data_IF_526151338782
#
_entry.id   IF_526151338782
#
_cell.length_a   1.000
_cell.length_b   1.000
_cell.length_c   1.000
_cell.angle_alpha   90.00
_cell.angle_beta   90.00
_cell.angle_gamma   90.00
#
_symmetry.space_group_name_H-M   'P 1'
#
loop_
_entity.id
_entity.type
_entity.pdbx_description
1 polymer ?
#
# COMPACT_ATOMS: atom_id res chain seq x y z
N UNK A 1 14.18 -19.74 -8.03
CA UNK A 1 13.14 -19.05 -8.29
C UNK A 1 12.90 -17.90 -7.51
N UNK A 2 12.74 -16.40 -8.36
CA UNK A 2 12.14 -15.66 -8.06
C UNK A 2 11.09 -15.10 -7.52
N UNK A 3 10.89 -14.86 -6.19
CA UNK A 3 9.45 -14.99 -6.05
C UNK A 3 9.12 -13.24 -6.32
N UNK A 4 8.03 -12.85 -6.96
CA UNK A 4 7.22 -11.64 -7.19
C UNK A 4 6.69 -10.84 -6.52
N UNK A 5 6.86 -10.65 -5.17
CA UNK A 5 6.27 -9.73 -3.99
C UNK A 5 5.32 -8.64 -4.58
N UNK A 6 3.92 -8.74 -4.40
CA UNK A 6 2.95 -7.24 -4.89
C UNK A 6 3.74 -6.29 -4.00
N UNK A 7 5.11 -5.50 -4.03
CA UNK A 7 5.18 -4.08 -3.02
C UNK A 7 4.58 -2.64 -3.51
N UNK A 8 4.42 -2.55 -4.26
CA UNK A 8 3.39 -1.35 -5.33
C UNK A 8 2.73 -0.87 -4.60
N UNK A 9 1.86 -1.51 -3.40
CA UNK A 9 1.23 -0.72 -2.92
C UNK A 9 -0.62 -1.59 -2.71
N UNK A 10 -1.57 -0.98 -2.89
CA UNK A 10 -2.77 -1.58 -1.97
C UNK A 10 -3.29 -2.39 -0.81
N UNK A 11 -3.66 -3.52 -1.26
CA UNK A 11 -3.83 -3.89 -0.28
C UNK A 11 -3.00 -5.02 0.33
N UNK A 12 -2.17 -5.02 -0.33
CA UNK A 12 -0.86 -5.63 -0.16
C UNK A 12 0.11 -5.06 0.94
N UNK A 13 0.12 -3.88 0.50
CA UNK A 13 0.57 -2.99 1.55
C UNK A 13 0.13 -2.86 2.75
N UNK A 14 -1.46 -2.57 2.90
CA UNK A 14 -2.31 -3.24 4.17
C UNK A 14 -1.63 -4.27 5.26
N UNK A 15 -1.42 -5.49 4.19
CA UNK A 15 -1.81 -6.38 5.19
C UNK A 15 -0.13 -7.22 5.30
N UNK A 16 0.77 -6.55 4.48
CA UNK A 16 2.68 -7.13 4.60
C UNK A 16 2.84 -6.02 5.48
N UNK A 17 4.21 -6.97 6.21
CA UNK A 17 4.65 -6.64 7.17
C UNK A 17 5.83 -5.23 6.67
N UNK A 18 6.05 -4.22 7.16
CA UNK A 18 7.01 -3.01 6.54
C UNK A 18 8.24 -3.53 6.12
N UNK A 19 9.08 -4.35 6.72
CA UNK A 19 10.02 -4.85 6.67
C UNK A 19 10.30 -5.28 5.13
N UNK A 20 8.85 -5.89 4.42
CA UNK A 20 9.28 -6.70 3.58
C UNK A 20 9.03 -5.58 2.37
N UNK A 21 8.53 -4.51 2.42
CA UNK A 21 8.04 -3.32 1.25
C UNK A 21 9.26 -2.75 1.64
N UNK A 22 9.94 -2.23 2.64
CA UNK A 22 11.63 -1.80 2.65
C UNK A 22 12.19 -2.61 2.12
N UNK A 23 12.40 -3.93 1.97
CA UNK A 23 13.62 -4.98 1.14
C UNK A 23 13.16 -4.96 -0.45
N UNK A 24 11.95 -4.65 -0.71
CA UNK A 24 11.46 -4.45 -2.16
C UNK A 24 11.62 -3.27 -2.73
N UNK A 25 11.83 -2.34 -1.82
CA UNK A 25 11.98 -1.16 -2.72
C UNK A 25 13.21 -0.70 -2.70
N UNK A 26 14.28 -1.07 -1.38
CA UNK A 26 15.72 -1.10 -1.55
C UNK A 26 16.23 -1.58 -2.64
N UNK A 27 15.94 -3.24 -2.66
CA UNK A 27 16.04 -3.85 -4.20
C UNK A 27 15.69 -3.18 -5.53
N UNK A 28 14.68 -2.48 -6.01
CA UNK A 28 15.26 -1.64 -6.54
C UNK A 28 15.59 -0.48 -6.79
N UNK A 29 15.93 0.65 -5.77
CA UNK A 29 16.80 0.99 -5.78
C UNK A 29 18.28 0.72 -6.26
N UNK A 30 18.55 -0.32 -5.74
CA UNK A 30 20.07 -1.04 -5.62
C UNK A 30 20.22 -0.97 -7.18
N UNK A 31 19.05 -1.82 -8.00
CA UNK A 31 18.93 -1.74 -9.39
C UNK A 31 18.80 -0.86 -10.42
N UNK A 32 18.93 0.56 -9.55
CA UNK A 32 18.69 1.67 -10.56
C UNK A 32 17.37 1.93 -10.81
N UNK A 33 16.44 0.95 -10.18
CA UNK A 33 14.88 1.26 -10.74
C UNK A 33 14.17 2.45 -9.42
N UNK A 34 13.39 3.08 -9.83
CA UNK A 34 12.58 3.92 -8.57
C UNK A 34 11.60 2.95 -7.91
N UNK A 35 10.66 3.20 -7.28
CA UNK A 35 9.99 2.36 -6.55
C UNK A 35 8.25 3.50 -6.70
N UNK A 36 7.76 2.45 -7.46
CA UNK A 36 5.96 3.78 -7.04
C UNK A 36 5.13 2.79 -6.28
N UNK A 37 4.83 3.51 -5.61
CA UNK A 37 3.89 3.00 -4.13
C UNK A 37 2.22 3.67 -4.35
N UNK A 38 1.10 2.93 -4.93
CA UNK A 38 0.20 3.73 -4.96
C UNK A 38 -1.09 3.20 -3.65
N UNK A 39 -1.85 3.98 -3.14
CA UNK A 39 -2.75 3.84 -2.50
C UNK A 39 -3.72 4.35 -2.81
N UNK A 40 -4.86 4.16 -2.38
CA UNK A 40 -6.34 4.81 -2.49
C UNK A 40 -6.73 5.22 -1.03
N UNK A 41 -7.33 6.51 -1.42
CA UNK A 41 -8.15 7.41 -0.53
C UNK A 41 -8.75 6.70 1.23
N UNK A 42 -8.96 5.95 0.90
CA UNK A 42 -9.72 5.26 1.73
C UNK A 42 -8.77 4.61 2.75
N UNK A 43 -7.73 4.17 1.93
CA UNK A 43 -6.51 3.11 2.81
C UNK A 43 -5.80 4.67 4.09
N UNK A 44 -6.00 5.48 4.26
CA UNK A 44 -5.62 6.77 5.25
C UNK A 44 -6.77 6.74 5.43
N UNK A 45 -7.66 7.00 5.07
CA UNK A 45 -9.32 7.33 6.04
C UNK A 45 -9.87 6.30 6.42
N UNK A 46 -9.52 5.96 7.76
CA UNK A 46 -10.02 5.10 8.80
C UNK A 46 -10.87 5.40 9.17
N UNK A 47 -12.36 6.87 8.88
CA UNK A 47 -13.75 6.51 8.86
C UNK A 47 -14.06 4.69 8.84
N UNK A 48 -15.03 4.83 9.77
CA UNK A 48 -15.91 3.41 9.83
C UNK A 48 -16.63 3.65 8.04
N UNK A 49 -16.18 2.13 7.48
CA UNK A 49 -17.12 2.19 6.30
C UNK A 49 -18.73 1.85 7.17
N UNK A 50 -19.70 3.32 7.32
CA UNK A 50 -20.71 3.06 7.73
C UNK A 50 -21.98 2.60 6.21
N UNK A 51 -22.01 0.70 6.85
CA UNK A 51 -22.73 0.09 6.09
C UNK A 51 -24.24 0.14 6.27
N UNK A 52 -24.92 1.45 6.07
CA UNK A 52 -26.27 1.66 5.70
C UNK A 52 -27.14 0.03 4.69
N UNK A 53 -27.12 -1.31 5.82
CA UNK A 53 -27.85 -1.88 4.93
C UNK A 53 -28.14 -2.61 3.35
N UNK A 54 -27.03 -2.75 2.72
CA UNK A 54 -27.14 -3.20 1.28
C UNK A 54 -26.67 -4.26 1.13
N UNK A 55 -27.60 -5.12 1.43
CA UNK A 55 -27.05 -6.23 0.69
C UNK A 55 -26.33 -7.63 1.17
N UNK A 56 -26.57 -8.41 2.20
CA UNK A 56 -25.74 -9.33 2.81
C UNK A 56 -25.49 -10.47 1.98
N UNK A 57 -24.88 -10.36 0.93
CA UNK A 57 -24.13 -11.64 0.34
C UNK A 57 -23.41 -11.98 1.28
N UNK A 58 -22.56 -13.19 0.66
CA UNK A 58 -21.21 -13.32 1.17
C UNK A 58 -19.96 -12.62 0.52
N UNK A 59 -20.11 -12.37 -0.58
CA UNK A 59 -19.26 -11.72 -1.63
C UNK A 59 -18.67 -10.28 -0.86
N UNK A 60 -20.01 -9.24 -0.57
CA UNK A 60 -20.02 -8.24 0.20
C UNK A 60 -19.18 -8.15 1.33
N UNK A 61 -19.42 -9.22 2.15
CA UNK A 61 -19.14 -9.45 3.13
C UNK A 61 -17.61 -9.86 3.44
N UNK A 62 -17.16 -10.38 2.57
CA UNK A 62 -15.66 -10.98 2.25
C UNK A 62 -14.85 -9.73 1.70
N UNK A 63 -15.30 -8.91 0.50
CA UNK A 63 -14.88 -7.82 -0.16
C UNK A 63 -14.51 -6.58 1.14
N UNK A 64 -15.41 -6.72 2.22
CA UNK A 64 -15.61 -5.35 3.11
C UNK A 64 -14.52 -6.10 4.12
N UNK A 65 -14.34 -7.37 4.44
CA UNK A 65 -13.59 -8.15 5.50
C UNK A 65 -11.66 -7.60 4.84
N UNK A 66 -12.05 -7.97 3.78
CA UNK A 66 -10.51 -7.88 2.83
C UNK A 66 -10.10 -5.98 2.85
N UNK A 67 -11.30 -5.02 3.06
CA UNK A 67 -10.89 -3.91 2.76
C UNK A 67 -10.35 -3.30 4.09
N UNK A 68 -10.99 -3.73 5.31
CA UNK A 68 -10.50 -3.24 6.65
C UNK A 68 -9.28 -3.84 7.10
N UNK A 69 -9.10 -4.88 6.46
CA UNK A 69 -8.09 -5.45 7.05
C UNK A 69 -6.66 -4.81 6.99
N UNK A 70 -5.77 -4.76 8.24
CA UNK A 70 -4.61 -3.50 8.10
C UNK A 70 -4.35 -2.18 7.95
N UNK A 71 -6.12 -1.78 7.74
CA UNK A 71 -5.77 -0.32 7.42
C UNK A 71 -5.21 0.55 9.02
N UNK A 72 -5.17 0.44 10.12
CA UNK A 72 -4.91 1.09 11.35
C UNK A 72 -3.14 1.12 11.50
N UNK A 73 -2.55 0.01 10.76
CA UNK A 73 -1.09 0.17 10.70
C UNK A 73 -0.47 1.12 9.00
N UNK A 74 -1.38 0.63 8.47
CA UNK A 74 -1.16 1.69 7.06
C UNK A 74 -0.68 3.16 7.29
N UNK A 75 -1.16 3.94 7.88
CA UNK A 75 -0.63 5.43 8.33
C UNK A 75 0.51 5.54 8.60
N UNK A 76 1.08 4.56 10.07
CA UNK A 76 2.57 4.31 10.39
C UNK A 76 3.44 3.89 9.10
N UNK A 77 2.76 2.65 8.43
CA UNK A 77 3.59 2.37 7.41
C UNK A 77 4.16 3.77 6.33
N UNK A 78 3.10 4.30 6.16
CA UNK A 78 3.38 5.93 5.28
C UNK A 78 4.29 6.96 5.85
N UNK A 79 4.23 7.35 7.18
CA UNK A 79 5.39 7.78 7.93
C UNK A 79 6.49 7.70 7.74
N UNK A 80 6.83 6.38 7.86
CA UNK A 80 8.14 5.51 7.74
C UNK A 80 8.41 5.81 6.52
N UNK A 81 8.14 5.61 5.35
CA UNK A 81 8.32 5.44 4.30
C UNK A 81 8.76 6.96 4.15
N UNK A 82 8.13 8.26 4.27
CA UNK A 82 8.22 9.46 3.96
C UNK A 82 9.87 9.91 4.90
N UNK A 83 9.61 9.02 6.49
CA UNK A 83 11.25 9.43 7.26
C UNK A 83 12.20 8.52 6.10
N UNK A 84 11.94 7.15 5.87
CA UNK A 84 13.26 6.80 5.56
C UNK A 84 13.62 6.55 4.29
N UNK A 85 12.76 7.39 2.96
CA UNK A 85 13.52 7.15 1.85
C UNK A 85 13.20 8.91 1.22
N UNK A 86 14.31 8.74 0.07
CA UNK A 86 14.13 10.01 -0.92
C UNK A 86 12.41 9.79 -2.15
N UNK A 87 12.59 11.01 -2.18
CA UNK A 87 11.20 11.23 -2.71
C UNK A 87 11.38 12.26 -4.19
N UNK A 88 10.82 11.61 -4.88
CA UNK A 88 10.89 12.92 -6.33
C UNK A 88 9.64 12.66 -7.73
N UNK A 89 9.96 13.58 -7.83
CA UNK A 89 8.36 14.02 -8.98
C UNK A 89 8.50 12.73 -10.34
N UNK A 90 7.51 12.27 -10.68
CA UNK A 90 7.50 11.05 -11.85
C UNK A 90 8.32 12.35 -13.12
N UNK A 91 7.84 13.62 -13.20
CA UNK A 91 8.36 14.08 -14.00
C UNK A 91 9.61 14.14 -14.16
N UNK A 92 10.42 14.44 -13.22
CA UNK A 92 12.19 15.00 -12.43
C UNK A 92 12.24 13.27 -13.18
N UNK A 93 11.81 12.16 -12.49
CA UNK A 93 12.72 10.92 -12.87
C UNK A 93 12.86 10.80 -14.06
N UNK A 94 11.40 11.02 -15.07
CA UNK A 94 11.72 9.88 -16.56
C UNK A 94 11.65 11.71 -16.92
N UNK A 95 12.59 12.57 -16.84
CA UNK A 95 12.31 13.97 -17.86
C UNK A 95 11.30 14.12 -18.76
N UNK A 96 10.00 13.87 -18.11
CA UNK A 96 8.46 14.34 -19.00
C UNK A 96 8.22 16.04 -19.20
#
# INVERSE_FOLDING_TARGET
>A
MGQNFPIGGGGYFRVFPYWLIKQGIKKLNKEGHPAVIYMHPYEIDTGDIEIEDFSKNLRTKFTLFTQSMGRSRFEEKIKRLLDEFEFSSIREIFNL
#
